data_IF_965064683839
#
_entry.id   IF_965064683839
#
_cell.length_a   1.000
_cell.length_b   1.000
_cell.length_c   1.000
_cell.angle_alpha   90.00
_cell.angle_beta   90.00
_cell.angle_gamma   90.00
#
_symmetry.space_group_name_H-M   'P 1'
#
loop_
_entity.id
_entity.type
_entity.pdbx_description
1 polymer ?
#
# COMPACT_ATOMS: atom_id res chain seq x y z
N UNK A 1 -12.95 12.07 12.80
CA UNK A 1 -11.66 11.39 11.62
C UNK A 1 -11.20 10.64 12.42
N UNK A 2 -10.97 9.00 12.05
CA UNK A 2 -10.82 7.94 12.64
C UNK A 2 -9.31 7.67 12.54
N UNK A 3 -8.74 7.95 13.59
CA UNK A 3 -6.65 7.65 13.59
C UNK A 3 -6.58 6.20 13.23
N UNK A 4 -7.10 5.58 12.79
CA UNK A 4 -6.91 3.68 12.37
C UNK A 4 -6.97 4.32 10.85
N UNK A 5 -7.76 5.28 9.84
CA UNK A 5 -7.61 5.68 8.79
C UNK A 5 -6.42 6.31 8.04
N UNK A 6 -5.55 7.24 9.11
CA UNK A 6 -4.23 7.84 8.97
C UNK A 6 -3.64 6.59 9.02
N UNK A 7 -3.56 5.98 10.09
CA UNK A 7 -2.44 4.89 10.21
C UNK A 7 -2.59 3.77 8.83
N UNK A 8 -3.50 3.56 8.58
CA UNK A 8 -3.90 2.32 7.31
C UNK A 8 -3.06 3.49 5.82
N UNK A 9 -3.38 4.58 5.62
CA UNK A 9 -2.53 5.19 4.50
C UNK A 9 -1.72 5.26 4.97
N UNK A 10 -0.66 5.84 6.15
CA UNK A 10 0.76 5.88 6.77
C UNK A 10 1.03 4.75 6.14
N UNK A 11 0.36 3.08 6.50
CA UNK A 11 0.95 2.02 6.32
C UNK A 11 1.48 1.49 4.83
N UNK A 12 0.82 1.77 3.97
CA UNK A 12 0.50 1.25 2.70
C UNK A 12 1.46 2.42 2.05
N UNK A 13 1.62 3.61 2.27
CA UNK A 13 2.56 4.88 1.75
C UNK A 13 4.30 4.24 2.16
N UNK A 14 4.09 4.10 3.81
CA UNK A 14 5.75 3.87 3.66
C UNK A 14 5.95 2.42 3.46
N UNK A 15 4.73 0.83 3.07
CA UNK A 15 5.19 0.02 2.40
C UNK A 15 5.42 0.18 0.47
N UNK A 16 4.91 1.90 0.11
CA UNK A 16 5.45 1.83 -1.16
C UNK A 16 6.72 2.72 -1.32
N UNK A 17 7.19 3.05 -0.36
CA UNK A 17 8.80 3.90 0.18
C UNK A 17 9.66 2.40 -0.11
N UNK A 18 9.29 1.68 0.71
CA UNK A 18 10.35 0.50 0.88
C UNK A 18 10.22 -0.89 -0.45
N UNK A 19 9.19 -0.12 -0.70
CA UNK A 19 8.81 -1.38 -2.36
C UNK A 19 9.92 -0.74 -3.38
N UNK A 20 9.72 0.64 -3.48
CA UNK A 20 10.54 1.44 -4.16
C UNK A 20 11.75 1.37 -4.09
N UNK A 21 12.09 1.44 -2.92
CA UNK A 21 13.68 0.81 -2.63
C UNK A 21 14.57 0.14 -2.70
N UNK A 22 13.60 -1.36 -2.30
CA UNK A 22 14.02 -2.67 -2.71
C UNK A 22 14.19 -2.75 -4.08
N UNK A 23 13.28 -2.37 -5.15
CA UNK A 23 13.61 -2.22 -6.29
C UNK A 23 14.26 -1.34 -7.17
N UNK A 24 14.57 -0.32 -6.86
CA UNK A 24 15.56 0.74 -7.17
C UNK A 24 17.48 -0.38 -7.15
N UNK A 25 17.41 -1.24 -6.01
CA UNK A 25 18.65 -1.78 -5.56
C UNK A 25 18.79 -2.90 -6.47
N UNK A 26 17.32 -3.62 -7.12
CA UNK A 26 17.05 -5.05 -7.89
C UNK A 26 16.29 -4.85 -8.89
N UNK A 27 16.89 -4.31 -10.14
CA UNK A 27 16.49 -3.75 -11.13
C UNK A 27 15.99 -4.78 -11.91
N UNK A 28 16.34 -6.50 -11.93
CA UNK A 28 15.87 -7.30 -12.42
C UNK A 28 14.21 -7.15 -11.70
N UNK A 29 13.98 -6.37 -11.12
CA UNK A 29 12.51 -6.87 -10.71
C UNK A 29 11.42 -6.11 -10.96
N UNK A 30 11.58 -5.36 -12.05
CA UNK A 30 11.18 -4.39 -13.02
C UNK A 30 10.93 -5.14 -14.42
N UNK A 31 11.42 -6.37 -14.55
CA UNK A 31 10.91 -7.80 -15.80
C UNK A 31 10.03 -8.58 -14.89
N UNK A 32 9.81 -8.49 -13.90
CA UNK A 32 8.83 -9.64 -13.22
C UNK A 32 7.20 -9.44 -14.14
N UNK A 33 6.78 -10.55 -14.03
CA UNK A 33 5.49 -10.67 -14.67
C UNK A 33 3.82 -9.62 -14.12
N UNK A 34 4.58 -8.92 -12.85
CA UNK A 34 3.86 -8.24 -11.73
C UNK A 34 4.74 -6.98 -11.75
N UNK A 35 4.63 -5.92 -12.42
CA UNK A 35 5.04 -4.88 -11.75
C UNK A 35 5.36 -4.03 -10.33
N UNK A 36 6.28 -3.66 -10.22
CA UNK A 36 6.52 -3.14 -8.56
C UNK A 36 5.36 -2.17 -8.52
N UNK A 37 5.54 -1.42 -9.18
CA UNK A 37 3.84 -0.63 -8.88
C UNK A 37 2.92 -1.13 -8.43
N UNK A 38 2.42 -2.63 -9.02
CA UNK A 38 1.32 -2.99 -8.27
C UNK A 38 1.43 -3.77 -7.01
N UNK A 39 2.91 -3.78 -6.36
CA UNK A 39 3.03 -4.62 -5.41
C UNK A 39 1.98 -3.85 -4.37
N UNK A 40 2.06 -2.75 -3.95
CA UNK A 40 1.66 -1.97 -3.16
C UNK A 40 -0.38 -2.25 -2.98
N UNK A 41 -0.47 -2.88 -3.40
CA UNK A 41 -1.59 -3.52 -4.09
C UNK A 41 -1.76 -4.89 -2.87
N UNK A 42 -0.89 -5.68 -3.26
CA UNK A 42 -0.67 -6.46 -2.69
C UNK A 42 -0.77 -6.40 -0.93
N UNK A 43 0.47 -5.38 -0.60
CA UNK A 43 0.18 -5.20 0.86
C UNK A 43 -1.39 -4.70 1.38
N UNK A 44 -1.92 -3.46 0.09
CA UNK A 44 -3.43 -3.16 0.85
C UNK A 44 -4.33 -4.36 1.09
N UNK A 45 -4.13 -5.28 0.06
CA UNK A 45 -5.35 -6.56 -0.03
C UNK A 45 -4.80 -7.22 2.19
N UNK A 46 -3.35 -7.53 2.02
CA UNK A 46 -3.10 -7.70 3.77
C UNK A 46 -3.50 -6.91 4.78
N UNK A 47 -3.22 -5.54 4.43
CA UNK A 47 -3.98 -4.67 5.95
C UNK A 47 -5.60 -4.64 5.46
N UNK A 48 -6.26 -4.70 4.63
CA UNK A 48 -7.01 -4.71 4.30
C UNK A 48 -8.51 -6.37 5.26
N UNK A 49 -7.54 -7.07 5.17
CA UNK A 49 -7.74 -8.51 5.72
C UNK A 49 -7.53 -7.85 7.42
N UNK A 50 -6.70 -7.85 7.75
CA UNK A 50 -6.60 -7.10 9.47
C UNK A 50 -7.58 -6.39 9.74
N UNK A 51 -7.64 -5.43 9.10
CA UNK A 51 -8.49 -4.20 9.31
C UNK A 51 -10.20 -4.35 9.19
N UNK A 52 -10.44 -5.24 8.36
CA UNK A 52 -12.03 -5.99 8.55
C UNK A 52 -12.37 -6.98 9.29
N UNK A 53 -11.18 -7.86 9.58
CA UNK A 53 -11.37 -8.84 10.96
C UNK A 53 -11.65 -7.48 12.25
N UNK A 54 -10.94 -6.36 12.75
CA UNK A 54 -10.49 -5.61 13.68
C UNK A 54 -12.09 -4.95 13.39
N UNK A 55 -12.44 -4.69 12.79
CA UNK A 55 -13.93 -3.61 12.08
C UNK A 55 -14.90 -4.96 12.58
N UNK A 56 -14.78 -6.47 12.33
CA UNK A 56 -16.19 -7.19 12.64
C UNK A 56 -16.06 -7.50 13.79
N UNK A 57 -14.85 -7.20 14.55
CA UNK A 57 -14.82 -7.05 16.35
C UNK A 57 -15.53 -5.53 16.66
N UNK A 58 -15.39 -4.92 16.31
CA UNK A 58 -16.29 -3.25 16.57
C UNK A 58 -14.89 -2.82 17.20
N UNK A 59 -13.60 -2.96 16.64
CA UNK A 59 -12.42 -2.37 17.39
C UNK A 59 -12.29 -1.53 16.12
N UNK A 60 -12.91 -1.36 14.92
CA UNK A 60 -12.50 -0.46 13.85
C UNK A 60 -13.27 0.10 13.05
N UNK A 61 -13.63 0.85 12.52
CA UNK A 61 -14.84 2.20 11.68
C UNK A 61 -13.87 0.72 10.09
N UNK A 62 -15.07 0.56 9.58
CA UNK A 62 -14.83 -0.18 7.99
C UNK A 62 -14.12 1.20 7.49
N UNK A 63 -12.80 0.48 6.22
CA UNK A 63 -12.47 1.65 5.56
C UNK A 63 -13.41 1.98 4.06
N UNK A 64 -13.51 2.86 3.93
CA UNK A 64 -13.72 3.52 2.45
C UNK A 64 -13.52 2.76 1.50
N UNK A 65 -13.64 2.29 0.31
CA UNK A 65 -13.01 2.13 -0.90
C UNK A 65 -12.36 3.30 -1.55
N UNK A 66 -13.20 4.35 -1.08
CA UNK A 66 -11.97 5.91 -1.59
C UNK A 66 -10.78 5.65 -0.76
N UNK A 67 -10.78 5.42 0.47
CA UNK A 67 -9.23 5.58 1.25
C UNK A 67 -8.19 4.73 0.60
N UNK A 68 -8.86 3.41 0.65
CA UNK A 68 -8.09 2.29 -0.13
C UNK A 68 -7.23 2.53 -1.15
N UNK A 69 -8.49 3.25 -2.46
CA UNK A 69 -7.67 3.51 -3.80
C UNK A 69 -7.22 4.85 -3.33
N UNK A 70 -6.85 5.85 -2.77
CA UNK A 70 -6.02 7.13 -2.74
C UNK A 70 -4.40 6.34 -2.04
N UNK A 71 -5.08 5.24 -0.82
CA UNK A 71 -3.08 4.74 -0.49
C UNK A 71 -2.63 3.94 -1.57
N UNK A 72 -3.69 3.06 -2.27
CA UNK A 72 -2.80 2.03 -3.10
C UNK A 72 -2.36 2.93 -4.10
N UNK A 73 -2.70 4.09 -4.88
CA UNK A 73 -2.39 4.43 -5.95
C UNK A 73 -1.55 6.27 -5.46
N UNK A 74 -1.56 6.49 -4.32
CA UNK A 74 -0.35 6.75 -3.53
C UNK A 74 1.07 6.24 -3.41
N UNK A 75 0.94 5.34 -3.30
CA UNK A 75 2.06 4.43 -3.18
C UNK A 75 2.33 3.47 -4.48
N UNK A 76 1.52 3.32 -4.85
CA UNK A 76 2.22 2.88 -6.67
C UNK A 76 3.24 4.04 -7.44
N UNK A 77 2.66 5.60 -7.13
CA UNK A 77 3.54 6.66 -7.40
C UNK A 77 4.69 6.82 -7.15
N UNK A 78 4.44 6.29 -5.87
CA UNK A 78 5.91 6.04 -4.64
C UNK A 78 6.54 5.31 -5.43
N UNK A 79 6.26 4.23 -5.80
CA UNK A 79 7.38 3.09 -6.32
C UNK A 79 7.56 3.60 -7.73
N UNK A 80 7.13 4.39 -8.28
CA UNK A 80 7.13 4.50 -9.86
C UNK A 80 8.27 5.81 -10.00
N UNK A 81 8.08 6.44 -8.73
CA UNK A 81 8.75 7.71 -8.58
C UNK A 81 10.40 7.60 -8.41
N UNK A 82 10.20 6.68 -7.35
CA UNK A 82 11.45 5.94 -6.70
C UNK A 82 12.41 5.22 -7.92
N UNK A 83 11.80 4.33 -8.52
CA UNK A 83 12.70 3.23 -9.86
C UNK A 83 12.85 4.06 -10.89
N UNK A 84 12.10 5.11 -11.58
CA UNK A 84 12.47 6.21 -12.46
C UNK A 84 13.62 7.40 -12.56
N UNK A 85 13.58 7.36 -10.89
CA UNK A 85 15.36 8.13 -10.40
C UNK A 85 16.75 7.06 -10.76
#
# INVERSE_FOLDING_TARGET
MSHIRFLYIGAVLVSGIAIGFLVSQNPEWQQMAVPPAAWPFAVSLIIDIVVSQLAAQGRAEPLTMSDRFIAVIGAGLIVTLITAL
#
